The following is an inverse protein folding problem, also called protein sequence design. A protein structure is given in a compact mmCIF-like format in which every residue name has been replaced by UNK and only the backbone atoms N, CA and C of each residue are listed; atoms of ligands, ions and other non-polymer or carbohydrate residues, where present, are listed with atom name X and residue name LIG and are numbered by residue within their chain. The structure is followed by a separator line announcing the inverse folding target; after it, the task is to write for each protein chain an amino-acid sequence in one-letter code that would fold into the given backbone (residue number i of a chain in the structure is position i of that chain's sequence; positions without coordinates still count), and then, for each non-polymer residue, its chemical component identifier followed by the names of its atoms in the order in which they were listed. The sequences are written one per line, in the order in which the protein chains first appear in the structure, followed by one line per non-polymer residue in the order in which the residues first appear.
data_IF_065915975430
#
_entry.id   IF_065915975430
#
_cell.length_a   1.000
_cell.length_b   1.000
_cell.length_c   1.000
_cell.angle_alpha   90.00
_cell.angle_beta   90.00
_cell.angle_gamma   90.00
#
_symmetry.space_group_name_H-M   'P 1'
#
loop_
_entity.id
_entity.type
_entity.pdbx_description
1 polymer ?
#
# COMPACT_ATOMS: atom_id res chain seq x y z
N UNK A 1 3.54 -10.98 11.64
CA UNK A 1 3.54 -9.58 11.01
C UNK A 1 3.13 -10.08 9.17
N UNK A 2 3.32 -10.83 8.77
CA UNK A 2 3.45 -11.25 7.60
C UNK A 2 1.81 -11.96 7.36
N UNK A 3 1.17 -12.48 8.41
CA UNK A 3 -0.05 -13.49 8.33
C UNK A 3 -1.17 -11.45 8.95
N UNK A 4 -0.74 -11.22 9.29
CA UNK A 4 -1.50 -9.71 9.55
C UNK A 4 -1.31 -9.02 8.82
N UNK A 5 -0.64 -8.75 7.59
CA UNK A 5 -0.38 -8.24 6.49
C UNK A 5 -1.72 -8.48 5.82
N UNK A 6 -1.48 -10.02 5.17
CA UNK A 6 -2.45 -10.50 4.53
C UNK A 6 -4.12 -10.39 5.01
N UNK A 7 -4.38 -10.69 6.57
CA UNK A 7 -5.39 -10.32 6.81
C UNK A 7 -5.67 -8.62 6.73
N UNK A 8 -4.95 -7.69 6.92
CA UNK A 8 -5.42 -6.66 7.00
C UNK A 8 -5.69 -6.26 4.86
N UNK A 9 -4.85 -7.11 3.86
CA UNK A 9 -4.95 -6.78 2.71
C UNK A 9 -6.49 -7.40 2.42
N UNK A 10 -6.95 -8.95 2.85
CA UNK A 10 -8.00 -9.27 2.77
C UNK A 10 -9.34 -8.07 3.12
N UNK A 11 -9.31 -7.79 4.27
CA UNK A 11 -10.52 -7.02 5.45
C UNK A 11 -10.69 -5.60 4.58
N UNK A 12 -9.48 -5.42 3.41
CA UNK A 12 -9.86 -4.09 2.47
C UNK A 12 -10.62 -4.25 1.53
N UNK A 13 -9.43 -5.15 0.80
CA UNK A 13 -9.43 -4.99 -0.64
C UNK A 13 -10.18 -6.57 -1.09
N UNK A 14 -10.59 -7.48 -0.47
CA UNK A 14 -10.96 -9.08 -0.26
C UNK A 14 -10.81 -9.37 -2.13
N UNK A 15 -9.35 -9.70 -2.01
CA UNK A 15 -8.24 -9.53 -3.54
C UNK A 15 -8.82 -11.01 -4.08
N UNK A 16 -9.35 -11.10 -5.24
CA UNK A 16 -9.67 -12.27 -5.76
C UNK A 16 -9.38 -13.20 -5.65
N UNK A 17 -8.12 -13.64 -5.82
CA UNK A 17 -6.69 -14.25 -5.84
C UNK A 17 -6.20 -15.39 -4.19
N UNK A 18 -6.99 -14.55 -3.21
CA UNK A 18 -7.11 -14.90 -2.20
C UNK A 18 -8.16 -15.67 -1.75
N UNK A 19 -9.35 -15.57 -2.71
CA UNK A 19 -10.52 -16.14 -2.55
C UNK A 19 -10.68 -17.75 -3.14
N UNK A 20 -11.38 -18.78 -2.02
CA UNK A 20 -11.27 -20.33 -2.34
C UNK A 20 -12.23 -20.13 -3.85
N UNK A 21 -13.00 -19.27 -4.03
CA UNK A 21 -13.83 -19.58 -5.48
C UNK A 21 -13.19 -19.09 -7.03
N UNK A 22 -11.67 -18.65 -6.58
CA UNK A 22 -10.99 -17.99 -7.85
C UNK A 22 -10.24 -19.48 -8.36
N UNK A 23 -10.37 -19.16 -9.86
CA UNK A 23 -9.36 -20.29 -10.07
C UNK A 23 -8.02 -19.97 -10.03
N UNK A 24 -7.23 -19.05 -9.68
CA UNK A 24 -5.73 -19.14 -9.50
C UNK A 24 -5.51 -19.30 -7.83
N UNK A 25 -6.60 -19.51 -7.17
CA UNK A 25 -6.19 -19.99 -5.96
C UNK A 25 -5.33 -20.99 -5.43
N UNK A 26 -5.82 -21.95 -6.52
CA UNK A 26 -4.55 -22.83 -6.21
C UNK A 26 -3.37 -22.78 -7.39
N UNK A 27 -2.91 -21.78 -8.13
CA UNK A 27 -2.25 -21.36 -8.90
C UNK A 27 -0.83 -21.25 -8.34
N UNK A 28 0.63 -22.36 -8.31
CA UNK A 28 1.34 -21.84 -7.48
C UNK A 28 2.06 -20.84 -7.72
N UNK A 29 2.34 -19.99 -9.64
CA UNK A 29 2.98 -18.93 -9.45
C UNK A 29 2.21 -17.51 -9.29
N UNK A 30 1.14 -17.73 -8.88
CA UNK A 30 0.11 -16.75 -8.27
C UNK A 30 0.28 -16.85 -6.64
N UNK A 31 0.59 -17.52 -6.26
CA UNK A 31 0.62 -17.24 -5.06
C UNK A 31 2.08 -17.22 -4.59
N UNK A 32 3.23 -17.73 -5.10
CA UNK A 32 4.41 -16.90 -4.85
C UNK A 32 4.65 -15.65 -5.07
N UNK A 33 3.82 -14.85 -6.24
CA UNK A 33 3.58 -13.24 -6.70
C UNK A 33 3.13 -12.91 -5.38
N UNK A 34 1.94 -13.41 -4.37
CA UNK A 34 1.48 -12.60 -3.55
C UNK A 34 2.29 -12.92 -2.54
N UNK A 35 3.03 -14.43 -1.79
CA UNK A 35 3.94 -14.53 -0.64
C UNK A 35 5.00 -13.17 -0.46
N UNK A 36 5.86 -13.33 -1.85
CA UNK A 36 6.78 -11.82 -2.23
C UNK A 36 6.30 -10.63 -1.95
N UNK A 37 5.51 -10.07 -2.29
CA UNK A 37 4.73 -8.57 -2.47
C UNK A 37 4.55 -8.43 -0.90
N UNK A 38 3.75 -9.21 -0.36
CA UNK A 38 3.64 -9.35 1.47
C UNK A 38 4.70 -9.83 1.86
N UNK A 39 5.50 -10.19 1.69
CA UNK A 39 6.98 -10.16 2.30
C UNK A 39 7.41 -9.06 2.27
N UNK A 40 7.68 -8.16 1.08
CA UNK A 40 8.09 -6.99 0.72
C UNK A 40 7.10 -5.70 1.27
N UNK A 41 6.19 -5.85 2.08
CA UNK A 41 5.31 -5.19 2.65
C UNK A 41 5.72 -5.41 4.40
N UNK A 42 6.14 -5.93 4.65
CA UNK A 42 6.60 -6.36 6.42
C UNK A 42 7.13 -5.15 6.71
N UNK A 43 8.62 -4.50 6.24
CA UNK A 43 9.39 -3.48 6.39
C UNK A 43 8.95 -2.70 6.24
N UNK A 44 8.30 -1.88 5.01
CA UNK A 44 7.62 -0.36 5.35
C UNK A 44 6.49 -0.37 6.36
N UNK A 45 5.55 -1.74 6.59
CA UNK A 45 4.21 -1.31 7.16
C UNK A 45 4.89 -1.80 9.08
N UNK A 46 5.99 -1.95 9.17
CA UNK A 46 6.92 -2.54 10.14
C UNK A 46 7.10 -0.69 11.08
N UNK A 47 8.05 -0.37 10.01
CA UNK A 47 8.47 1.15 9.97
C UNK A 47 7.31 2.46 10.18
N UNK A 48 6.28 1.91 9.51
CA UNK A 48 5.37 3.11 9.63
C UNK A 48 4.80 2.79 11.02
N UNK A 49 4.18 1.80 11.57
CA UNK A 49 4.47 1.60 13.14
C UNK A 49 4.63 2.06 13.94
N UNK A 50 5.90 1.90 14.20
CA UNK A 50 7.33 2.69 14.52
C UNK A 50 7.58 4.18 14.70
N UNK A 51 6.98 4.81 12.72
CA UNK A 51 7.04 6.10 13.07
C UNK A 51 6.04 6.85 14.42
N UNK A 52 4.92 6.56 14.47
CA UNK A 52 4.36 6.71 15.73
C UNK A 52 4.27 6.65 16.80
N UNK A 53 5.47 6.16 17.50
CA UNK A 53 6.35 6.16 18.63
C UNK A 53 7.20 7.10 19.00
N UNK A 54 7.14 7.89 17.56
CA UNK A 54 8.69 9.51 17.44
C UNK A 54 7.68 10.54 18.42
N UNK A 55 8.31 11.47 18.46
CA UNK A 55 8.12 12.87 18.99
C UNK A 55 7.69 13.53 17.40
N UNK A 56 6.36 15.02 17.64
CA UNK A 56 5.97 14.89 16.45
C UNK A 56 7.34 15.65 15.45
N UNK A 57 7.81 16.35 15.17
CA UNK A 57 9.45 16.27 14.99
C UNK A 57 9.90 15.55 14.34
N UNK A 58 9.90 14.73 14.90
CA UNK A 58 10.56 13.18 14.46
C UNK A 58 9.54 12.51 13.57
N UNK A 59 8.64 12.27 13.87
CA UNK A 59 7.15 11.89 12.89
C UNK A 59 7.27 12.69 11.57
N UNK A 60 7.17 13.55 11.41
CA UNK A 60 7.30 14.39 10.16
C UNK A 60 8.74 13.93 9.04
N UNK A 61 9.85 14.42 9.77
CA UNK A 61 11.17 13.70 9.15
C UNK A 61 10.98 12.28 8.47
N UNK A 62 10.60 11.10 9.27
CA UNK A 62 10.18 9.70 9.03
C UNK A 62 9.31 9.67 8.35
N UNK A 63 8.34 10.36 8.07
CA UNK A 63 6.98 10.19 6.82
C UNK A 63 7.77 10.58 5.62
N UNK A 64 8.55 11.66 5.55
CA UNK A 64 9.11 11.74 4.42
C UNK A 64 9.94 10.89 4.16
N UNK A 65 10.45 10.16 4.47
CA UNK A 65 11.11 8.88 3.95
C UNK A 65 10.60 8.18 3.21
N UNK A 66 9.58 7.79 4.71
CA UNK A 66 8.71 6.28 4.30
C UNK A 66 7.67 6.63 3.09
N UNK A 67 7.62 7.65 2.65
CA UNK A 67 6.89 7.70 1.12
C UNK A 67 7.55 7.45 0.22
N UNK A 68 8.68 7.25 0.08
CA UNK A 68 9.72 6.38 -0.94
C UNK A 68 9.90 4.85 -0.87
N UNK A 69 9.76 4.58 0.22
CA UNK A 69 9.55 3.01 0.19
C UNK A 69 7.95 2.85 0.08
N UNK A 70 6.82 3.05 -0.03
CA UNK A 70 5.62 3.35 0.23
C UNK A 70 5.58 3.74 -1.63
N UNK A 71 6.25 4.66 -2.22
CA UNK A 71 6.49 4.96 -3.74
C UNK A 71 7.15 3.43 -4.54
N UNK A 72 7.37 3.20 -3.93
CA UNK A 72 8.18 1.61 -4.38
C UNK A 72 7.71 0.53 -4.43
N UNK A 73 6.70 0.54 -3.21
CA UNK A 73 5.24 -0.70 -2.95
C UNK A 73 4.49 -0.61 -4.06
N UNK A 74 4.13 0.87 -4.24
CA UNK A 74 2.75 1.20 -5.06
C UNK A 74 3.52 0.55 -6.47
N UNK A 75 4.25 0.69 -6.84
CA UNK A 75 5.28 -0.05 -8.13
C UNK A 75 5.26 -1.50 -8.27
N UNK A 76 5.43 -1.71 -7.29
CA UNK A 76 5.62 -3.62 -7.20
C UNK A 76 3.85 -4.05 -7.02
N UNK A 77 2.92 -3.47 -6.35
CA UNK A 77 1.84 -3.54 -6.64
C UNK A 77 0.91 -3.55 -7.88
N UNK A 78 1.44 -2.85 -8.44
CA UNK A 78 0.74 -2.80 -9.70
C UNK A 78 1.48 -3.50 -10.95
N UNK A 79 2.54 -4.12 -10.93
CA UNK A 79 3.29 -4.88 -11.46
C UNK A 79 2.73 -6.34 -10.93
N UNK A 80 2.06 -6.43 -9.86
CA UNK A 80 1.55 -8.03 -9.10
C UNK A 80 0.41 -8.31 -9.79
N UNK A 81 -0.48 -7.22 -9.45
CA UNK A 81 -2.22 -6.74 -9.85
C UNK A 81 -2.00 -6.77 -11.73
N UNK A 82 -0.87 -6.88 -12.26
CA UNK A 82 -1.02 -6.69 -13.54
C UNK A 82 -0.88 -8.12 -14.19
N UNK A 83 0.41 -9.30 -13.34
CA UNK A 83 0.80 -10.09 -13.80
C UNK A 83 -0.48 -11.36 -13.11
N UNK A 84 -0.77 -10.79 -12.20
CA UNK A 84 -2.26 -11.38 -11.58
C UNK A 84 -3.45 -11.52 -12.63
N UNK A 85 -3.89 -10.03 -13.20
CA UNK A 85 -4.94 -9.92 -14.33
C UNK A 85 -4.45 -11.07 -15.56
N UNK A 86 -2.94 -10.77 -16.19
CA UNK A 86 -2.51 -11.77 -17.32
C UNK A 86 -3.10 -13.15 -16.86
N UNK A 87 -2.81 -14.08 -15.93
CA UNK A 87 -3.16 -14.84 -15.29
C UNK A 87 -4.20 -15.34 -15.29
N UNK A 88 -5.46 -14.36 -14.85
CA UNK A 88 -6.80 -14.77 -15.14
C UNK A 88 -7.87 -14.77 -16.07
N UNK A 89 -7.24 -13.43 -17.17
CA UNK A 89 -6.94 -13.92 -18.28
C UNK A 89 -7.41 -15.20 -19.26
N UNK A 90 -6.56 -15.51 -18.95
CA UNK A 90 -6.20 -17.12 -19.51
C UNK A 90 -6.78 -18.11 -19.06
N UNK A 91 -7.21 -18.08 -17.79
CA UNK A 91 -8.29 -18.82 -17.10
C UNK A 91 -9.86 -18.55 -17.81
N UNK A 92 -10.28 -17.22 -17.46
CA UNK A 92 -11.37 -16.41 -17.60
C UNK A 92 -11.46 -15.24 -18.25
N UNK A 93 -11.87 -15.23 -19.58
CA UNK A 93 -10.87 -14.07 -20.42
C UNK A 93 -12.18 -12.86 -20.37
N UNK A 94 -13.62 -13.36 -19.88
CA UNK A 94 -14.92 -12.44 -19.19
C UNK A 94 -14.31 -12.17 -17.77
N UNK A 95 -13.82 -12.56 -17.14
CA UNK A 95 -13.70 -12.00 -15.86
C UNK A 95 -12.49 -10.49 -15.81
N UNK A 96 -13.46 -9.56 -15.01
CA UNK A 96 -12.65 -7.98 -14.68
C UNK A 96 -11.63 -8.16 -13.80
N UNK A 97 -10.43 -8.15 -13.84
CA UNK A 97 -9.61 -7.77 -12.40
C UNK A 97 -9.68 -6.87 -11.96
N UNK A 98 -9.63 -6.56 -10.89
CA UNK A 98 -9.66 -5.76 -9.94
C UNK A 98 -8.13 -5.12 -9.65
N UNK A 99 -7.95 -4.04 -9.20
CA UNK A 99 -6.47 -3.55 -9.07
C UNK A 99 -6.07 -3.73 -7.57
N UNK A 100 -6.78 -4.81 -6.70
CA UNK A 100 -6.78 -4.61 -5.28
C UNK A 100 -5.35 -4.33 -4.79
N UNK A 101 -4.42 -5.22 -5.00
CA UNK A 101 -3.35 -4.68 -4.10
C UNK A 101 -2.77 -3.02 -4.51
N UNK A 102 -2.78 -2.31 -5.67
CA UNK A 102 -2.59 -1.26 -6.23
C UNK A 102 -3.39 -0.35 -5.11
N UNK A 103 -4.68 -0.39 -5.14
CA UNK A 103 -5.64 0.23 -4.51
C UNK A 103 -5.10 0.09 -2.62
N UNK A 104 -4.71 -1.42 -2.67
CA UNK A 104 -4.75 -0.84 -0.93
C UNK A 104 -3.14 -0.15 -0.20
N UNK A 105 -2.40 -0.74 -1.25
CA UNK A 105 -0.84 0.73 -1.24
C UNK A 105 -1.09 2.09 -0.96
N UNK A 106 -1.92 2.11 -2.63
CA UNK A 106 -2.73 3.76 -2.55
C UNK A 106 -3.06 4.33 -1.54
N UNK A 107 -4.42 3.96 -0.57
CA UNK A 107 -4.53 3.95 0.01
C UNK A 107 -3.59 4.38 1.60
N UNK A 108 -2.65 3.21 1.19
CA UNK A 108 -1.85 3.92 2.49
C UNK A 108 -0.75 4.90 2.00
N UNK A 109 0.16 5.19 0.77
CA UNK A 109 0.28 5.95 0.38
C UNK A 109 -0.57 7.49 0.85
N UNK A 110 -1.84 7.72 -0.03
CA UNK A 110 -2.54 9.09 0.47
C UNK A 110 -2.66 8.97 2.04
N UNK A 111 -2.67 8.38 3.04
CA UNK A 111 -3.17 8.71 4.65
C UNK A 111 -1.63 9.34 4.91
N UNK A 112 -0.44 8.36 4.44
CA UNK A 112 1.08 9.07 4.80
C UNK A 112 1.33 10.57 4.31
N UNK A 113 0.57 10.65 2.81
CA UNK A 113 0.89 12.38 2.08
C UNK A 113 -0.05 12.61 3.06
N UNK A 114 -1.02 13.23 3.47
CA UNK A 114 -2.43 13.66 4.24
C UNK A 114 -1.15 14.16 5.87
N UNK A 115 -1.02 12.87 6.44
CA UNK A 115 -0.05 12.93 7.68
C UNK A 115 1.29 14.57 7.41
N UNK A 116 1.43 13.93 6.78
CA UNK A 116 2.84 14.47 6.24
C UNK A 116 2.48 15.97 6.22
N UNK A 117 1.53 16.45 5.22
CA UNK A 117 0.90 17.76 5.09
C UNK A 117 0.81 18.39 6.23
N UNK A 118 -0.45 17.32 7.17
CA UNK A 118 -0.71 18.32 8.11
C UNK A 118 -0.14 18.57 9.16
N UNK A 119 0.94 17.43 9.08
CA UNK A 119 2.44 17.49 10.32
C UNK A 119 2.73 18.90 10.45
N UNK A 120 3.18 19.73 8.80
CA UNK A 120 3.43 20.95 8.64
C UNK A 120 2.80 22.06 9.59
N UNK A 121 1.68 22.15 9.50
CA UNK A 121 0.65 23.08 10.22
C UNK A 121 0.95 22.68 11.62
N UNK A 122 1.00 21.74 12.11
CA UNK A 122 1.04 21.46 13.43
C UNK A 122 2.28 22.11 14.31
N UNK A 123 3.71 21.74 13.27
CA UNK A 123 5.11 22.40 13.62
C UNK A 123 5.45 23.50 13.38
N UNK A 124 4.57 24.78 12.84
CA UNK A 124 4.63 25.81 12.14
C UNK A 124 5.32 26.02 11.10
N UNK A 125 5.60 24.99 10.10
CA UNK A 125 6.55 24.37 9.26
C UNK A 125 6.02 25.47 7.77
N UNK A 126 4.87 26.13 7.94
CA UNK A 126 4.47 26.47 6.68
C UNK A 126 4.21 28.23 7.22
N UNK A 127 4.26 29.43 6.25
CA UNK A 127 4.43 30.61 6.24
C UNK A 127 2.70 30.76 6.19
N UNK A 128 2.56 31.83 6.23
CA UNK A 128 0.58 32.18 6.13
C UNK A 128 0.39 32.10 4.53
N UNK A 129 1.26 32.93 3.56
CA UNK A 129 1.42 32.99 2.08
C UNK A 129 1.06 31.23 1.58
N UNK A 130 1.57 30.49 2.23
CA UNK A 130 1.52 28.82 1.67
C UNK A 130 0.42 28.23 2.18
N UNK A 131 -0.54 28.73 2.77
CA UNK A 131 -1.54 27.83 3.40
C UNK A 131 -2.39 27.70 2.24
N UNK A 132 -2.62 28.57 1.22
CA UNK A 132 -3.16 28.29 0.08
C UNK A 132 -3.41 26.93 -0.93
N UNK A 133 -1.97 27.27 -0.67
CA UNK A 133 -1.58 25.58 -2.02
C UNK A 133 -1.10 24.29 -1.22
N UNK A 134 -1.30 24.63 0.26
CA UNK A 134 -1.14 23.24 0.63
C UNK A 134 -2.41 22.55 0.91
N UNK A 135 -3.46 23.76 1.46
CA UNK A 135 -4.97 22.98 1.56
C UNK A 135 -5.13 22.62 0.21
N UNK A 136 -5.32 23.09 -1.09
CA UNK A 136 -5.95 22.80 -1.80
C UNK A 136 -4.87 22.11 -2.99
#
# INVERSE_FOLDING_TARGET
MQDMVKDALRSFVSPPVLSPKCCLYNNHQAKDCIDSFVTHCVRPFCSLIQIHGHNRARQRDKLGHILEEFATLQDEAEKVDAALHTMLLKQEPQRQHLACLGTWVLYHNLRIMIQYLLSGFELELYSMHEYYYIYW
#
